data_IF_103955370320
#
_entry.id   IF_103955370320
#
_cell.length_a   1.000
_cell.length_b   1.000
_cell.length_c   1.000
_cell.angle_alpha   90.00
_cell.angle_beta   90.00
_cell.angle_gamma   90.00
#
_symmetry.space_group_name_H-M   'P 1'
#
loop_
_entity.id
_entity.type
_entity.pdbx_description
1 polymer ?
#
# COMPACT_ATOMS: atom_id res chain seq x y z
N UNK A 1 -7.86 9.96 7.98
CA UNK A 1 -6.87 8.40 8.25
C UNK A 1 -7.89 7.27 8.63
N UNK A 2 -9.13 7.77 9.49
CA UNK A 2 -9.95 6.71 9.32
C UNK A 2 -10.89 5.97 8.66
N UNK A 3 -10.76 7.06 7.13
CA UNK A 3 -11.63 6.54 5.90
C UNK A 3 -10.74 5.97 5.19
N UNK A 4 -9.61 6.15 5.11
CA UNK A 4 -8.51 5.09 4.81
C UNK A 4 -8.01 4.11 5.00
N UNK A 5 -8.03 3.53 6.31
CA UNK A 5 -7.90 2.56 7.13
C UNK A 5 -9.08 1.82 6.74
N UNK A 6 -10.28 2.47 6.80
CA UNK A 6 -11.61 1.38 6.90
C UNK A 6 -11.41 0.77 5.15
N UNK A 7 -11.29 1.77 4.50
CA UNK A 7 -11.07 1.30 3.06
C UNK A 7 -9.63 0.64 2.82
N UNK A 8 -9.10 0.12 3.20
CA UNK A 8 -8.22 -1.32 3.30
C UNK A 8 -8.45 -2.58 4.19
N UNK A 9 -9.56 -2.00 5.22
CA UNK A 9 -10.04 -3.23 5.64
C UNK A 9 -11.03 -3.71 4.62
N UNK A 10 -11.38 -2.89 3.78
CA UNK A 10 -12.68 -3.79 3.18
C UNK A 10 -11.93 -4.20 2.21
N UNK A 11 -10.82 -3.51 1.48
CA UNK A 11 -10.37 -4.40 0.31
C UNK A 11 -9.30 -5.96 1.04
N UNK A 12 -9.09 -5.88 2.02
CA UNK A 12 -8.43 -6.87 3.07
C UNK A 12 -9.38 -8.22 2.99
N UNK A 13 -10.68 -8.07 3.06
CA UNK A 13 -11.85 -9.24 3.23
C UNK A 13 -11.57 -9.89 1.97
N UNK A 14 -11.25 -9.13 0.93
CA UNK A 14 -11.31 -9.46 -0.53
C UNK A 14 -10.18 -10.16 -0.98
N UNK A 15 -8.76 -10.18 -0.25
CA UNK A 15 -7.50 -11.02 -1.11
C UNK A 15 -7.80 -12.35 -1.37
N UNK A 16 -7.16 -12.59 -2.07
CA UNK A 16 -6.79 -13.93 -2.75
C UNK A 16 -5.65 -14.79 -2.07
N UNK A 17 -5.44 -15.11 -1.24
CA UNK A 17 -4.22 -15.40 -0.51
C UNK A 17 -4.29 -17.20 0.20
N UNK A 18 -4.93 -17.88 -1.09
CA UNK A 18 -4.84 -19.11 -0.69
C UNK A 18 -3.55 -20.36 -0.43
N UNK A 19 -2.59 -19.72 -0.51
CA UNK A 19 -1.34 -20.73 -0.60
C UNK A 19 -1.01 -20.17 0.79
N UNK A 20 -0.62 -18.95 1.27
CA UNK A 20 0.22 -18.72 2.30
C UNK A 20 -0.64 -18.08 3.27
N UNK A 21 -1.97 -17.72 3.30
CA UNK A 21 -3.00 -17.10 4.43
C UNK A 21 -2.74 -16.14 4.56
N UNK A 22 -2.09 -15.18 4.23
CA UNK A 22 -1.41 -13.89 4.68
C UNK A 22 -2.10 -12.95 3.68
N UNK A 23 -3.22 -12.33 4.52
CA UNK A 23 -4.34 -11.75 4.04
C UNK A 23 -3.79 -9.46 3.94
N UNK A 24 -3.34 -9.02 2.95
CA UNK A 24 -3.22 -7.77 2.94
C UNK A 24 -4.12 -6.87 2.65
N UNK A 25 -4.29 -5.61 3.27
CA UNK A 25 -5.46 -4.36 2.60
C UNK A 25 -4.56 -3.26 2.67
N UNK A 26 -4.90 -2.50 1.15
CA UNK A 26 -3.89 -1.31 1.63
C UNK A 26 -4.89 -0.18 0.55
N UNK A 27 -4.76 0.86 1.03
CA UNK A 27 -5.71 2.25 0.04
C UNK A 27 -4.45 3.31 0.28
N UNK A 28 -4.80 4.24 -0.56
CA UNK A 28 -4.03 5.28 -1.06
C UNK A 28 -4.56 6.07 -1.08
N UNK A 29 -4.57 7.57 -1.09
CA UNK A 29 -5.34 8.88 -0.84
C UNK A 29 -4.67 9.83 -2.16
N UNK A 30 -5.05 9.66 -3.04
CA UNK A 30 -4.86 10.97 -4.28
C UNK A 30 -4.29 12.43 -4.15
N UNK A 31 -3.95 13.03 -4.96
CA UNK A 31 -3.86 14.26 -5.15
C UNK A 31 -5.52 14.94 -5.04
N UNK A 32 -6.13 14.52 -5.54
CA UNK A 32 -7.39 14.95 -5.17
C UNK A 32 -8.69 14.37 -4.54
N UNK A 33 -7.99 13.86 -3.33
CA UNK A 33 -8.43 13.64 -1.69
C UNK A 33 -9.18 11.91 -2.08
N UNK A 34 -9.04 11.51 -3.58
CA UNK A 34 -10.04 10.41 -3.45
C UNK A 34 -8.98 9.00 -2.94
N UNK A 35 -9.72 8.19 -2.21
CA UNK A 35 -9.23 6.88 -2.02
C UNK A 35 -9.12 5.64 -2.51
N UNK A 36 -8.21 5.34 -3.22
CA UNK A 36 -8.00 3.87 -3.75
C UNK A 36 -7.67 2.75 -3.22
N UNK A 37 -8.05 1.67 -2.77
CA UNK A 37 -7.62 0.29 -2.38
C UNK A 37 -7.67 -1.20 -2.96
N UNK A 38 -6.69 -1.95 -2.41
CA UNK A 38 -6.04 -3.14 -3.27
C UNK A 38 -6.15 -4.05 -2.24
N UNK A 39 -6.06 -5.51 -2.87
CA UNK A 39 -5.48 -6.30 -1.77
C UNK A 39 -4.44 -7.37 -2.31
N UNK A 40 -3.98 -8.13 -1.98
CA UNK A 40 -3.00 -9.04 -2.36
C UNK A 40 -3.82 -10.17 -3.44
N UNK A 41 -3.19 -10.45 -4.42
CA UNK A 41 -3.70 -11.67 -5.34
C UNK A 41 -2.60 -12.58 -5.41
N UNK A 42 -2.66 -13.78 -4.87
CA UNK A 42 -1.70 -14.55 -4.94
C UNK A 42 -2.15 -15.80 -6.62
N UNK A 43 -0.80 -16.13 -6.61
CA UNK A 43 -0.72 -16.80 -8.21
C UNK A 43 -0.13 -18.85 -7.47
N UNK A 44 -0.60 -19.36 -8.45
CA UNK A 44 0.08 -20.96 -8.04
C UNK A 44 1.60 -21.14 -8.55
N UNK A 45 1.44 -19.58 -10.01
CA UNK A 45 3.04 -19.22 -10.47
C UNK A 45 3.43 -18.40 -9.17
N UNK A 46 4.34 -18.28 -8.48
CA UNK A 46 4.50 -17.12 -6.99
C UNK A 46 5.19 -16.26 -7.45
N UNK A 47 5.87 -15.89 -8.53
CA UNK A 47 6.60 -14.79 -8.60
C UNK A 47 5.22 -13.97 -9.80
N UNK A 48 4.49 -14.34 -9.71
CA UNK A 48 2.94 -13.78 -10.57
C UNK A 48 1.90 -12.99 -9.71
N UNK A 49 2.54 -13.42 -8.48
CA UNK A 49 1.87 -12.75 -7.20
C UNK A 49 1.79 -11.35 -7.23
N UNK A 50 0.47 -10.56 -6.70
CA UNK A 50 0.68 -9.53 -6.86
C UNK A 50 0.42 -8.31 -5.43
N UNK A 51 0.79 -7.66 -5.02
CA UNK A 51 0.93 -6.82 -3.41
C UNK A 51 -0.65 -6.07 -3.54
N UNK A 52 -1.13 -5.96 -2.31
CA UNK A 52 -2.45 -5.06 -1.91
C UNK A 52 -1.48 -3.63 -2.58
N UNK A 53 -0.61 -2.74 -2.26
CA UNK A 53 -0.13 -1.79 -2.61
C UNK A 53 -0.28 -1.59 -4.13
N UNK A 54 0.36 -2.40 -4.80
CA UNK A 54 0.49 -2.73 -6.13
C UNK A 54 -1.06 -2.62 -7.03
N UNK A 55 -2.05 -2.97 -6.48
CA UNK A 55 -3.60 -2.98 -6.93
C UNK A 55 -4.06 -2.00 -6.23
N UNK A 56 -3.74 -1.23 -5.17
CA UNK A 56 -3.90 0.26 -5.20
C UNK A 56 -3.55 1.34 -6.13
N UNK A 57 -2.55 1.06 -6.38
CA UNK A 57 -1.76 2.30 -7.01
C UNK A 57 -2.16 1.58 -8.47
N UNK A 58 -2.70 0.72 -9.25
CA UNK A 58 -3.09 0.41 -10.38
C UNK A 58 -4.77 1.17 -10.25
N UNK A 59 -5.17 1.27 -9.56
CA UNK A 59 -6.40 1.72 -9.80
C UNK A 59 -6.25 2.95 -9.32
N UNK A 60 -5.66 3.79 -8.46
CA UNK A 60 -5.25 5.31 -8.80
C UNK A 60 -5.12 5.68 -10.11
N UNK A 61 -3.44 4.47 -10.93
CA UNK A 61 -3.44 5.11 -11.98
C UNK A 61 -4.32 4.67 -13.15
N UNK A 62 -5.43 4.59 -13.56
CA UNK A 62 -7.01 4.15 -14.10
C UNK A 62 -8.00 4.95 -13.81
N UNK A 63 -7.94 5.82 -12.70
CA UNK A 63 -8.82 6.78 -11.95
C UNK A 63 -8.54 8.00 -12.80
N UNK A 64 -6.93 8.12 -13.37
CA UNK A 64 -6.51 9.54 -13.95
C UNK A 64 -5.78 10.53 -13.37
N UNK A 65 -5.52 9.57 -11.55
CA UNK A 65 -4.37 10.42 -10.40
C UNK A 65 -3.45 9.88 -10.87
N UNK A 66 -2.19 11.07 -10.55
CA UNK A 66 -0.39 11.06 -10.75
C UNK A 66 -0.28 10.72 -9.06
N UNK A 67 -0.35 11.26 -8.41
CA UNK A 67 0.03 10.62 -6.84
C UNK A 67 -0.45 10.80 -5.47
N UNK A 68 0.22 9.68 -5.07
CA UNK A 68 -0.09 9.04 -3.55
C UNK A 68 0.33 10.46 -2.44
N UNK A 69 -0.91 10.82 -1.47
CA UNK A 69 -0.64 11.80 -0.66
C UNK A 69 -0.53 11.15 0.70
N UNK A 70 -1.44 9.93 0.41
CA UNK A 70 -1.14 8.75 1.81
C UNK A 70 -1.62 7.53 2.03
N UNK A 71 -1.15 6.79 2.66
CA UNK A 71 -0.86 5.35 2.36
C UNK A 71 -1.74 4.55 3.89
N UNK A 72 -2.51 3.31 3.70
CA UNK A 72 -2.71 2.87 5.00
C UNK A 72 -2.39 1.51 4.48
N UNK A 73 -1.51 0.30 5.17
CA UNK A 73 -1.64 -0.80 4.78
C UNK A 73 -1.84 -1.84 6.69
N UNK A 74 -2.63 -2.87 5.84
CA UNK A 74 -3.04 -4.33 7.21
C UNK A 74 -2.57 -5.31 6.47
N UNK A 75 -1.48 -6.01 7.40
CA UNK A 75 -1.23 -7.60 7.65
C UNK A 75 -2.33 -8.20 7.99
N UNK A 76 -1.49 -9.44 8.55
CA UNK A 76 -2.54 -10.31 9.53
C UNK A 76 -1.90 -9.82 11.04
N UNK A 77 -3.26 -9.85 11.74
CA UNK A 77 -3.53 -10.22 13.92
C UNK A 77 -2.72 -8.63 13.88
N UNK A 78 -2.09 -8.58 14.61
CA UNK A 78 -1.51 -7.25 15.13
C UNK A 78 0.19 -7.03 15.30
N UNK A 79 0.63 -7.89 14.65
CA UNK A 79 1.88 -7.78 14.04
C UNK A 79 2.57 -6.83 12.89
N UNK A 80 3.14 -5.77 13.50
CA UNK A 80 3.48 -4.83 12.39
C UNK A 80 3.98 -5.35 11.15
N UNK A 81 3.27 -5.04 10.44
CA UNK A 81 3.41 -4.89 8.45
C UNK A 81 3.37 -4.06 7.77
N UNK A 82 5.12 -3.93 7.09
CA UNK A 82 5.37 -2.64 6.40
C UNK A 82 5.08 -2.80 4.93
N UNK A 83 4.94 -2.07 3.89
CA UNK A 83 5.23 -2.49 2.72
C UNK A 83 6.47 -3.11 2.60
N UNK A 84 6.43 -4.02 1.43
CA UNK A 84 7.89 -4.71 1.09
C UNK A 84 8.57 -4.04 0.35
N UNK A 85 9.90 -4.25 0.32
CA UNK A 85 11.32 -3.38 -0.75
C UNK A 85 10.33 -3.23 -2.42
N UNK A 86 9.97 -3.73 -2.84
CA UNK A 86 9.65 -3.83 -4.00
C UNK A 86 7.97 -2.89 -4.04
N UNK A 87 7.69 -3.06 -3.10
CA UNK A 87 6.23 -2.15 -2.85
C UNK A 87 6.93 -0.47 -2.92
N UNK A 88 7.45 -0.46 -1.61
CA UNK A 88 8.18 1.12 -1.63
C UNK A 88 9.33 1.41 -2.59
N UNK A 89 8.96 0.88 -3.65
CA UNK A 89 9.91 1.36 -4.91
C UNK A 89 8.50 1.91 -5.39
N UNK A 90 7.82 0.86 -5.90
CA UNK A 90 6.36 1.03 -6.24
C UNK A 90 5.85 2.67 -6.03
N UNK A 91 5.64 2.85 -4.39
CA UNK A 91 4.83 3.71 -4.18
C UNK A 91 6.31 4.94 -4.33
N UNK A 92 7.59 5.15 -4.09
CA UNK A 92 8.28 6.06 -4.19
C UNK A 92 7.94 6.57 -6.02
N UNK A 93 7.16 6.21 -7.05
CA UNK A 93 7.12 6.44 -8.22
C UNK A 93 5.88 7.84 -7.74
N UNK A 94 5.23 7.75 -7.32
CA UNK A 94 4.03 8.77 -7.32
C UNK A 94 4.01 9.02 -6.05
N UNK A 95 4.81 9.22 -4.97
CA UNK A 95 5.11 10.06 -3.88
C UNK A 95 6.23 10.80 -3.38
N UNK A 96 5.92 11.34 -2.94
CA UNK A 96 6.91 12.03 -2.23
C UNK A 96 7.52 11.45 -0.44
N UNK A 97 8.91 11.98 -0.72
CA UNK A 97 9.47 11.39 0.75
C UNK A 97 8.33 11.39 2.10
N UNK A 98 7.86 12.79 2.45
CA UNK A 98 7.34 13.03 3.48
C UNK A 98 5.89 12.32 3.58
N UNK A 99 5.25 11.63 2.76
CA UNK A 99 4.08 11.09 2.53
C UNK A 99 3.87 9.64 3.95
N UNK A 100 3.14 9.90 4.62
CA UNK A 100 2.71 8.94 5.29
C UNK A 100 2.25 7.65 4.71
N UNK A 101 2.69 6.58 6.13
CA UNK A 101 2.41 5.17 5.47
C UNK A 101 2.04 4.89 6.78
N UNK A 102 0.47 4.19 6.97
CA UNK A 102 -0.09 3.77 8.46
C UNK A 102 0.03 2.43 8.29
N UNK A 103 0.64 1.83 9.11
CA UNK A 103 0.61 0.39 9.09
C UNK A 103 -0.12 -0.09 10.60
N UNK A 104 -1.50 -0.50 10.59
CA UNK A 104 -2.19 -0.88 10.98
C UNK A 104 -2.40 -2.51 11.40
N UNK A 105 -2.81 -2.60 12.33
CA UNK A 105 -3.52 -3.99 12.83
C UNK A 105 -4.82 -4.41 11.67
N UNK A 106 -5.07 -6.02 11.66
CA UNK A 106 -6.26 -6.51 10.81
C UNK A 106 -7.02 -6.15 10.89
N UNK A 107 -7.47 -5.35 12.51
CA UNK A 107 -8.94 -4.47 12.61
C UNK A 107 -8.90 -2.98 12.71
N UNK A 108 -7.90 -2.78 12.52
CA UNK A 108 -7.84 -1.20 12.13
C UNK A 108 -7.53 -0.55 12.94
N UNK A 109 -6.58 -1.30 14.01
CA UNK A 109 -5.94 -0.05 14.96
C UNK A 109 -4.19 0.19 14.56
N UNK A 110 -4.36 1.59 14.68
CA UNK A 110 -2.93 2.20 14.17
C UNK A 110 -1.98 0.98 14.77
N UNK A 111 -0.69 0.81 14.50
CA UNK A 111 0.44 -0.07 15.15
C UNK A 111 1.52 0.91 14.88
N UNK A 112 1.85 1.39 13.64
CA UNK A 112 3.20 2.80 13.45
C UNK A 112 2.57 3.57 12.20
N UNK A 113 3.05 5.04 12.12
CA UNK A 113 3.37 5.30 11.31
C UNK A 113 4.49 5.91 10.62
N UNK A 114 4.80 5.62 9.32
CA UNK A 114 6.62 6.03 8.52
C UNK A 114 6.08 7.20 7.71
N UNK A 115 6.89 7.68 7.06
CA UNK A 115 7.41 8.47 5.94
C UNK A 115 8.10 7.55 5.34
N UNK A 116 7.51 7.79 4.14
CA UNK A 116 8.22 6.99 2.71
C UNK A 116 10.02 7.26 3.33
N UNK A 117 10.08 8.17 3.46
CA UNK A 117 11.76 8.56 3.69
C UNK A 117 12.20 7.51 4.45
N UNK A 118 11.33 7.20 5.55
CA UNK A 118 12.10 6.61 6.51
C UNK A 118 11.80 4.74 6.22
N UNK A 119 11.15 4.45 5.49
CA UNK A 119 10.90 2.99 4.59
C UNK A 119 12.20 2.47 3.61
N UNK A 120 12.49 4.15 2.83
CA UNK A 120 13.03 4.25 1.29
C UNK A 120 14.29 4.68 1.71
N UNK A 121 15.29 4.86 2.46
CA UNK A 121 16.06 5.87 2.58
C UNK A 121 16.85 5.74 1.10
N UNK A 122 17.43 7.42 0.90
CA UNK A 122 18.39 7.53 -0.09
C UNK A 122 17.99 6.72 -1.45
N UNK A 123 16.38 6.59 -2.05
CA UNK A 123 16.02 5.90 -2.62
C UNK A 123 15.77 6.20 -4.22
N UNK A 124 16.20 5.47 -4.84
CA UNK A 124 16.08 5.81 -6.48
C UNK A 124 14.61 6.59 -7.07
N UNK A 125 14.57 7.33 -7.67
CA UNK A 125 13.37 8.09 -8.23
C UNK A 125 13.48 8.50 -9.59
N UNK A 126 12.52 9.13 -10.04
CA UNK A 126 11.92 9.87 -11.01
C UNK A 126 13.21 10.68 -11.34
N UNK A 127 13.63 11.74 -10.65
CA UNK A 127 14.65 12.87 -11.11
C UNK A 127 16.12 12.22 -11.15
N UNK A 128 16.13 10.98 -11.11
CA UNK A 128 17.66 9.94 -11.28
C UNK A 128 17.89 10.03 -13.01
N UNK A 129 16.63 9.58 -13.34
CA UNK A 129 16.29 9.77 -15.22
C UNK A 129 16.34 10.64 -15.97
N UNK A 130 16.21 12.57 -15.35
CA UNK A 130 16.17 13.53 -16.17
C UNK A 130 17.69 13.80 -16.47
#
# INVERSE_FOLDING_TARGET
MQDLIKAAMAARAKAHAPYSKFYVGAAMRDEHGQVHAGCNIENAAYPQGWCAECSAIAHLVMSGATRVTEVAVLGNGDVLCTPCGGCRQKIREFAAGDVKIHCCTEVGVLLKSFTLDELLPASFGPENLK
#
